data_IF_192675818044
#
_entry.id   IF_192675818044
#
_cell.length_a   1.000
_cell.length_b   1.000
_cell.length_c   1.000
_cell.angle_alpha   90.00
_cell.angle_beta   90.00
_cell.angle_gamma   90.00
#
_symmetry.space_group_name_H-M   'P 1'
#
loop_
_entity.id
_entity.type
_entity.pdbx_description
1 polymer ?
#
# COMPACT_ATOMS: atom_id res chain seq x y z
N UNK A 1 13.10 24.77 -29.75
CA UNK A 1 12.39 24.45 -30.78
C UNK A 1 11.98 22.54 -30.48
N UNK A 2 10.73 22.39 -29.90
CA UNK A 2 9.97 20.93 -29.40
C UNK A 2 10.36 19.84 -30.10
N UNK A 3 10.88 18.76 -29.05
CA UNK A 3 11.20 17.03 -29.88
C UNK A 3 9.24 17.05 -29.18
N UNK A 4 9.02 16.06 -30.40
CA UNK A 4 7.39 16.01 -30.54
C UNK A 4 7.47 14.59 -29.27
N UNK A 5 6.50 15.19 -28.41
CA UNK A 5 6.49 13.92 -27.77
C UNK A 5 5.57 12.84 -27.99
N UNK A 6 5.84 11.56 -28.64
CA UNK A 6 5.12 10.37 -29.11
C UNK A 6 4.21 9.58 -28.13
N UNK A 7 3.31 10.61 -28.42
CA UNK A 7 2.17 10.18 -26.91
C UNK A 7 2.23 9.02 -26.38
N UNK A 8 3.07 8.92 -25.76
CA UNK A 8 2.71 7.95 -24.31
C UNK A 8 1.76 7.86 -23.42
N UNK A 9 0.72 7.31 -24.83
CA UNK A 9 -0.57 6.83 -24.05
C UNK A 9 -0.32 5.63 -23.26
N UNK A 10 -0.84 6.46 -22.14
CA UNK A 10 -0.82 5.50 -20.60
C UNK A 10 -1.34 3.76 -20.78
N UNK A 11 -0.86 2.40 -20.76
CA UNK A 11 -1.85 1.48 -20.84
C UNK A 11 -1.59 0.17 -20.15
N UNK A 12 -2.49 -0.26 -19.99
CA UNK A 12 -2.19 -1.46 -18.86
C UNK A 12 -2.38 -2.72 -18.98
N UNK A 13 -0.96 -3.19 -19.50
CA UNK A 13 -1.50 -4.69 -19.66
C UNK A 13 -1.76 -5.98 -19.11
N UNK A 14 -2.12 -6.85 -19.69
CA UNK A 14 -3.26 -8.36 -18.73
C UNK A 14 -2.35 -9.35 -19.90
N UNK A 15 -2.31 -10.23 -19.25
CA UNK A 15 -1.72 -11.72 -19.10
C UNK A 15 -2.89 -12.36 -18.62
N UNK A 16 -3.59 -13.12 -19.63
CA UNK A 16 -4.28 -14.07 -19.34
C UNK A 16 -3.51 -15.63 -18.93
N UNK A 17 -4.28 -16.19 -18.06
CA UNK A 17 -4.14 -17.75 -18.13
C UNK A 17 -4.38 -18.55 -19.43
N UNK A 18 -3.84 -20.08 -19.12
CA UNK A 18 -4.00 -20.70 -20.50
C UNK A 18 -5.64 -20.70 -20.62
N UNK A 19 -6.40 -20.87 -20.11
CA UNK A 19 -8.00 -21.21 -20.35
C UNK A 19 -8.13 -19.79 -20.65
N UNK A 20 -8.08 -18.91 -20.27
CA UNK A 20 -8.77 -17.44 -20.29
C UNK A 20 -8.30 -16.79 -21.73
N UNK A 21 -7.07 -17.32 -22.07
CA UNK A 21 -6.33 -17.28 -23.49
C UNK A 21 -6.61 -17.48 -24.45
N UNK A 22 -6.99 -18.83 -24.40
CA UNK A 22 -8.11 -19.69 -25.26
C UNK A 22 -9.64 -19.66 -25.38
N UNK A 23 -10.31 -18.45 -24.63
CA UNK A 23 -11.37 -18.03 -24.49
C UNK A 23 -11.68 -16.41 -25.33
N UNK A 24 -10.76 -15.84 -24.83
CA UNK A 24 -10.38 -14.58 -25.30
C UNK A 24 -9.91 -14.78 -27.14
N UNK A 25 -9.01 -15.60 -27.28
CA UNK A 25 -8.89 -16.24 -28.98
C UNK A 25 -10.09 -16.24 -29.27
N UNK A 26 -10.62 -16.92 -28.89
CA UNK A 26 -11.72 -17.33 -30.08
C UNK A 26 -12.93 -16.21 -29.75
N UNK A 27 -13.17 -15.65 -28.65
CA UNK A 27 -14.29 -14.09 -28.85
C UNK A 27 -13.67 -13.18 -29.34
N UNK A 28 -11.90 -12.93 -29.63
CA UNK A 28 -12.21 -11.66 -30.69
C UNK A 28 -11.79 -12.27 -31.92
N UNK A 29 -11.80 -13.44 -32.37
CA UNK A 29 -11.61 -13.83 -33.37
C UNK A 29 -13.07 -13.76 -34.68
N UNK A 30 -14.06 -14.20 -33.28
CA UNK A 30 -15.57 -13.37 -33.89
C UNK A 30 -16.09 -12.65 -33.84
N UNK A 31 -15.49 -11.45 -33.45
CA UNK A 31 -15.83 -10.05 -32.87
C UNK A 31 -14.73 -9.14 -33.54
N UNK A 32 -14.40 -9.47 -34.43
CA UNK A 32 -12.97 -8.41 -35.06
C UNK A 32 -13.83 -6.89 -35.88
N UNK A 33 -13.67 -6.10 -35.47
CA UNK A 33 -14.57 -4.95 -35.37
C UNK A 33 -15.22 -4.60 -34.46
N UNK A 34 -15.41 -5.17 -33.76
CA UNK A 34 -16.52 -4.55 -32.41
C UNK A 34 -15.55 -4.17 -31.16
N UNK A 35 -16.66 -3.48 -30.23
CA UNK A 35 -16.24 -2.84 -28.86
C UNK A 35 -16.07 -4.08 -27.76
N UNK A 36 -14.91 -4.44 -27.14
CA UNK A 36 -15.72 -5.19 -26.10
C UNK A 36 -15.19 -4.38 -24.64
N UNK A 37 -16.71 -4.09 -23.83
CA UNK A 37 -16.52 -3.28 -23.13
C UNK A 37 -15.89 -4.27 -21.46
N UNK A 38 -14.74 -3.41 -20.76
CA UNK A 38 -14.10 -4.06 -19.72
C UNK A 38 -15.23 -3.62 -18.38
N UNK A 39 -15.93 -4.18 -17.71
CA UNK A 39 -16.68 -3.55 -16.86
C UNK A 39 -15.75 -4.72 -15.42
N UNK A 40 -15.92 -3.72 -14.25
CA UNK A 40 -15.61 -3.32 -13.30
C UNK A 40 -16.88 -2.98 -12.15
N UNK A 41 -16.83 -3.47 -10.96
CA UNK A 41 -18.15 -3.72 -9.92
C UNK A 41 -19.12 -2.92 -10.60
N UNK A 42 -19.70 -3.23 -12.13
CA UNK A 42 -21.03 -3.10 -12.50
C UNK A 42 -20.57 -1.60 -13.29
N UNK A 43 -19.16 -0.92 -13.49
CA UNK A 43 -18.55 0.10 -13.86
C UNK A 43 -18.03 -0.08 -15.76
N UNK A 44 -18.42 0.39 -16.19
CA UNK A 44 -17.68 0.26 -17.54
C UNK A 44 -16.51 1.31 -17.53
N UNK A 45 -15.65 0.58 -17.46
CA UNK A 45 -13.44 1.70 -17.58
C UNK A 45 -13.79 1.74 -18.60
N UNK A 46 -13.55 0.47 -19.87
CA UNK A 46 -13.06 1.06 -20.99
C UNK A 46 -13.62 0.27 -22.16
N UNK A 47 -13.90 0.61 -23.25
CA UNK A 47 -14.78 -0.41 -24.67
C UNK A 47 -13.67 0.16 -25.67
N UNK A 48 -12.30 -0.54 -25.68
CA UNK A 48 -11.64 -0.69 -27.33
C UNK A 48 -12.33 -1.61 -27.88
N UNK A 49 -11.60 -1.13 -29.35
CA UNK A 49 -12.25 -1.53 -30.41
C UNK A 49 -11.16 -2.82 -31.05
N UNK A 50 -12.08 -3.87 -31.04
CA UNK A 50 -10.97 -5.28 -31.51
C UNK A 50 -10.83 -5.57 -32.70
N UNK A 51 -9.22 -4.62 -33.05
CA UNK A 51 -8.55 -4.27 -34.44
C UNK A 51 -8.58 -5.85 -34.84
N UNK A 52 -7.81 -6.51 -34.28
CA UNK A 52 -7.19 -7.61 -34.58
C UNK A 52 -8.06 -9.19 -33.79
N UNK A 53 -7.51 -10.12 -34.51
CA UNK A 53 -7.54 -11.62 -33.10
C UNK A 53 -6.08 -11.69 -32.74
N UNK A 54 -7.05 -12.25 -31.31
CA UNK A 54 -5.56 -11.61 -29.85
C UNK A 54 -5.45 -12.93 -29.54
N UNK A 55 -4.18 -13.74 -30.24
CA UNK A 55 -3.88 -15.13 -29.99
C UNK A 55 -2.69 -14.74 -29.10
N UNK A 56 -2.62 -15.50 -28.10
CA UNK A 56 -1.27 -15.62 -26.83
C UNK A 56 -1.57 -14.82 -25.59
N UNK A 57 -2.79 -14.38 -24.81
CA UNK A 57 -3.01 -14.15 -23.69
C UNK A 57 -2.74 -13.25 -22.78
N UNK A 58 -2.13 -11.92 -24.10
CA UNK A 58 -1.48 -10.86 -24.14
C UNK A 58 -2.52 -9.32 -24.69
N UNK A 59 -3.27 -8.98 -23.16
CA UNK A 59 -3.87 -7.58 -23.77
C UNK A 59 -3.31 -6.40 -23.60
N UNK A 60 -3.52 -5.26 -23.99
CA UNK A 60 -3.25 -3.95 -23.47
C UNK A 60 -4.72 -2.92 -23.35
N UNK A 61 -4.57 -2.69 -22.17
CA UNK A 61 -5.79 -1.64 -21.91
C UNK A 61 -5.38 -0.06 -22.53
N UNK A 62 -5.73 0.60 -23.60
CA UNK A 62 -5.01 1.85 -24.31
C UNK A 62 -6.43 2.62 -23.94
N UNK A 63 -6.04 3.72 -23.13
CA UNK A 63 -7.19 4.99 -22.74
C UNK A 63 -6.21 6.08 -22.22
N UNK A 64 -7.09 7.31 -22.23
CA UNK A 64 -6.53 8.69 -21.89
C UNK A 64 -6.44 8.57 -19.80
N UNK A 65 -5.70 7.55 -19.79
CA UNK A 65 -5.57 7.22 -18.16
C UNK A 65 -4.69 8.29 -17.59
N UNK A 66 -4.53 8.76 -16.37
CA UNK A 66 -3.29 9.43 -15.89
C UNK A 66 -2.19 8.20 -15.47
N UNK A 67 -1.28 8.57 -14.99
CA UNK A 67 -0.37 7.27 -13.94
C UNK A 67 -0.71 6.50 -12.87
N UNK A 68 -1.43 7.42 -12.30
CA UNK A 68 -2.37 7.20 -10.66
C UNK A 68 -3.18 5.95 -11.26
N UNK A 69 -4.20 6.66 -12.23
CA UNK A 69 -5.74 6.18 -12.62
C UNK A 69 -4.70 4.44 -12.87
N UNK A 70 -3.76 4.58 -13.85
CA UNK A 70 -3.20 3.00 -14.55
C UNK A 70 -2.77 1.94 -13.29
N UNK A 71 -1.97 2.86 -12.41
CA UNK A 71 -1.67 2.10 -11.49
C UNK A 71 -3.01 1.73 -10.79
N UNK A 72 -3.70 2.49 -10.31
CA UNK A 72 -4.93 1.54 -9.53
C UNK A 72 -5.89 0.73 -10.44
N UNK A 73 -5.99 0.81 -11.73
CA UNK A 73 -6.49 -0.43 -12.27
C UNK A 73 -5.72 -1.45 -12.55
N UNK A 74 -4.69 -0.95 -12.62
CA UNK A 74 -3.80 -2.36 -12.45
C UNK A 74 -3.88 -3.32 -11.24
N UNK A 75 -3.92 -2.99 -9.76
CA UNK A 75 -4.58 -3.26 -8.49
C UNK A 75 -5.62 -3.69 -8.76
N UNK A 76 -6.65 -3.56 -8.84
CA UNK A 76 -8.17 -3.99 -8.99
C UNK A 76 -7.93 -4.88 -9.83
N UNK A 77 -7.60 -5.19 -11.09
CA UNK A 77 -7.50 -6.04 -12.25
C UNK A 77 -6.52 -7.61 -11.42
N UNK A 78 -5.61 -7.07 -10.80
CA UNK A 78 -4.52 -8.19 -10.43
C UNK A 78 -5.58 -8.69 -9.25
N UNK A 79 -6.11 -7.70 -8.12
CA UNK A 79 -6.86 -8.67 -6.73
C UNK A 79 -8.39 -9.39 -7.30
N UNK A 80 -8.66 -9.22 -8.63
CA UNK A 80 -9.47 -9.64 -8.95
C UNK A 80 -11.00 -9.67 -8.13
N UNK A 81 -11.85 -10.10 -8.56
CA UNK A 81 -12.93 -10.43 -7.87
C UNK A 81 -12.72 -10.76 -6.35
N UNK A 82 -13.29 -9.99 -5.57
CA UNK A 82 -13.02 -10.23 -3.65
C UNK A 82 -13.95 -11.31 -3.90
N UNK A 83 -13.62 -12.29 -3.35
CA UNK A 83 -14.42 -13.47 -3.32
C UNK A 83 -15.60 -13.08 -2.05
N UNK A 84 -15.16 -12.79 -1.14
CA UNK A 84 -16.09 -12.19 0.14
C UNK A 84 -16.03 -10.44 0.55
N UNK A 85 -17.10 -10.12 0.84
CA UNK A 85 -17.41 -8.65 0.69
C UNK A 85 -16.46 -8.32 2.16
N UNK A 86 -15.32 -8.05 2.30
CA UNK A 86 -14.67 -7.33 3.74
C UNK A 86 -15.69 -6.40 4.05
N UNK A 87 -16.26 -6.50 5.36
CA UNK A 87 -16.69 -5.78 6.52
C UNK A 87 -15.12 -5.02 6.89
N UNK A 88 -14.98 -4.00 6.76
CA UNK A 88 -13.80 -3.26 7.32
C UNK A 88 -14.60 -2.78 8.73
N UNK A 89 -14.50 -3.70 9.53
CA UNK A 89 -15.06 -3.72 11.05
C UNK A 89 -13.91 -2.70 12.15
N UNK A 90 -12.86 -2.35 11.89
CA UNK A 90 -12.03 -0.87 12.07
C UNK A 90 -11.03 -0.56 11.36
N UNK A 91 -10.95 0.84 11.24
CA UNK A 91 -9.89 1.17 10.50
C UNK A 91 -9.39 2.26 12.16
N UNK A 92 -8.37 2.19 11.85
CA UNK A 92 -7.72 2.87 13.23
C UNK A 92 -6.52 3.74 12.61
N UNK A 93 -6.79 4.77 11.49
CA UNK A 93 -5.74 5.39 11.07
C UNK A 93 -5.40 6.88 12.03
N UNK A 94 -4.06 6.45 12.62
CA UNK A 94 -3.62 7.40 13.60
C UNK A 94 -2.67 8.13 12.94
N UNK A 95 -3.15 9.66 12.59
CA UNK A 95 -2.56 10.47 12.00
C UNK A 95 -0.96 10.71 12.65
N UNK A 96 -0.16 10.86 11.58
CA UNK A 96 1.16 11.16 12.01
C UNK A 96 1.67 11.85 12.60
N UNK A 97 0.80 13.03 13.17
CA UNK A 97 1.09 13.92 14.38
C UNK A 97 0.43 13.54 15.67
N UNK A 98 -0.34 12.86 15.66
CA UNK A 98 -1.17 12.20 16.96
C UNK A 98 -0.01 11.09 17.80
N UNK A 99 1.06 10.51 16.75
CA UNK A 99 1.72 10.03 16.90
C UNK A 99 2.84 10.55 17.60
N UNK A 100 3.51 11.70 16.78
CA UNK A 100 4.58 12.66 16.96
C UNK A 100 4.63 12.96 18.23
N UNK A 101 3.03 13.55 18.78
CA UNK A 101 2.71 14.36 19.82
C UNK A 101 3.06 13.20 21.34
N UNK A 102 2.14 12.07 21.14
CA UNK A 102 2.70 11.34 22.08
C UNK A 102 4.01 10.76 22.64
N UNK A 103 4.63 10.21 21.12
CA UNK A 103 6.44 10.18 21.63
C UNK A 103 6.74 11.46 22.01
N UNK A 104 6.55 12.72 22.14
CA UNK A 104 7.66 13.89 22.13
C UNK A 104 6.84 13.95 24.29
N UNK A 105 5.46 13.38 24.59
CA UNK A 105 4.87 13.76 25.92
C UNK A 105 5.61 12.86 26.39
N UNK A 106 5.73 11.50 25.73
CA UNK A 106 6.27 9.83 26.49
C UNK A 106 7.97 10.10 26.44
N UNK A 107 8.63 10.67 26.08
CA UNK A 107 9.98 11.30 26.59
C UNK A 107 10.23 12.05 27.25
N UNK A 108 9.74 12.64 27.59
CA UNK A 108 9.57 14.13 28.32
C UNK A 108 8.90 13.76 29.74
N UNK A 109 8.08 12.83 30.00
CA UNK A 109 7.51 12.09 30.65
C UNK A 109 8.24 10.85 31.63
N UNK A 110 9.33 10.66 31.01
CA UNK A 110 9.69 8.74 30.85
C UNK A 110 11.32 10.13 31.28
N UNK A 111 12.03 10.91 31.25
CA UNK A 111 12.79 11.91 31.35
C UNK A 111 12.61 12.24 33.26
N UNK A 112 11.93 12.90 33.20
CA UNK A 112 11.11 13.27 34.50
C UNK A 112 10.93 13.26 35.48
N UNK A 113 10.50 11.24 35.23
CA UNK A 113 10.14 10.58 35.84
C UNK A 113 11.50 9.50 36.53
N UNK A 114 11.99 9.16 35.48
CA UNK A 114 13.52 8.64 35.87
C UNK A 114 14.45 9.42 37.20
N UNK A 115 14.45 11.15 36.57
CA UNK A 115 15.13 11.65 37.52
C UNK A 115 14.72 11.90 39.16
N UNK A 116 13.28 11.63 39.07
CA UNK A 116 12.81 12.09 40.23
C UNK A 116 12.75 10.37 41.13
N UNK A 117 13.14 9.14 40.70
CA UNK A 117 13.25 8.34 40.97
C UNK A 117 14.82 7.40 41.35
N UNK A 118 15.68 8.54 40.50
CA UNK A 118 17.18 8.46 41.43
C UNK A 118 17.35 9.73 42.22
N UNK A 119 16.75 10.60 42.09
CA UNK A 119 16.72 11.62 43.46
C UNK A 119 16.12 11.04 45.18
N UNK A 120 14.86 10.77 44.69
CA UNK A 120 13.94 9.78 45.67
C UNK A 120 15.02 8.19 46.23
N UNK A 121 15.72 7.76 45.53
CA UNK A 121 16.66 6.51 46.04
C UNK A 121 17.84 7.04 46.94
N UNK A 122 18.68 8.21 45.99
CA UNK A 122 19.73 8.72 46.71
C UNK A 122 18.99 9.23 48.11
N UNK A 123 17.88 9.61 48.04
CA UNK A 123 17.29 10.69 50.00
C UNK A 123 17.02 9.64 50.24
N UNK A 124 16.10 8.80 50.00
CA UNK A 124 15.50 7.71 50.53
C UNK A 124 16.55 6.36 51.50
N UNK A 125 17.25 6.46 50.61
CA UNK A 125 18.56 4.66 50.42
C UNK A 125 19.97 5.48 51.03
N UNK A 126 20.61 6.51 51.08
CA UNK A 126 21.21 7.01 50.99
C UNK A 126 22.25 6.66 50.24
N UNK A 127 23.80 5.95 50.63
CA UNK A 127 24.70 5.56 50.26
C UNK A 127 24.32 4.67 49.48
N UNK A 128 23.30 3.25 50.33
CA UNK A 128 22.66 2.38 49.34
C UNK A 128 21.96 2.24 47.86
N UNK A 129 21.25 3.40 47.88
CA UNK A 129 20.58 4.52 46.72
C UNK A 129 21.48 4.92 45.52
N UNK A 130 22.90 5.17 45.33
CA UNK A 130 23.72 5.29 45.06
C UNK A 130 24.20 4.03 44.29
N UNK A 131 24.59 3.33 44.77
CA UNK A 131 24.93 1.69 44.54
C UNK A 131 23.55 1.04 43.48
N UNK A 132 22.32 0.94 43.91
CA UNK A 132 21.32 0.31 43.45
C UNK A 132 20.85 1.62 41.95
N UNK A 133 21.09 3.03 41.90
CA UNK A 133 21.14 3.31 40.74
C UNK A 133 22.69 2.70 39.44
N UNK A 134 24.08 2.86 40.47
CA UNK A 134 24.48 2.49 39.42
C UNK A 134 24.50 0.78 38.86
N UNK A 135 23.86 -0.03 39.79
CA UNK A 135 23.51 -1.11 38.97
C UNK A 135 22.31 -1.30 37.91
N UNK A 136 21.06 -0.22 38.11
CA UNK A 136 20.30 -0.18 37.57
C UNK A 136 20.83 -0.03 36.00
N UNK A 137 21.50 1.49 36.15
CA UNK A 137 22.55 2.03 34.47
C UNK A 137 22.92 0.59 33.94
N UNK A 138 23.83 -0.03 34.89
CA UNK A 138 24.47 -1.57 34.49
C UNK A 138 23.60 -2.83 33.72
N UNK A 139 22.83 -2.24 34.15
CA UNK A 139 21.48 -3.61 34.13
C UNK A 139 20.89 -2.95 32.49
N UNK A 140 20.42 -1.70 32.51
CA UNK A 140 19.93 -1.20 31.37
C UNK A 140 20.83 -1.30 30.01
N UNK A 141 22.57 -1.05 30.19
CA UNK A 141 23.48 -2.17 29.18
C UNK A 141 23.51 -2.86 28.73
N UNK A 142 23.41 -3.94 29.53
CA UNK A 142 23.22 -5.12 29.38
C UNK A 142 22.38 -5.67 28.86
N UNK A 143 21.04 -5.39 28.77
CA UNK A 143 19.88 -5.54 28.23
C UNK A 143 19.65 -5.03 26.77
N UNK A 144 20.31 -4.05 26.84
CA UNK A 144 20.04 -2.83 25.21
C UNK A 144 21.43 -3.73 24.24
#
# INVERSE_FOLDING_TARGET
>A
MGGRDIGSEISVGLEFNSEGARIFDKVTAENVGKRLAIVLDNTVYSAPQIRERISGGKASITGGFTMDEAKDLAIVLRAGALPAPVKVVQNITIGPTLGQDSINKGVLATLLASIFVIIFMVIYYRYSGIIANVALALNLIYLL
#
